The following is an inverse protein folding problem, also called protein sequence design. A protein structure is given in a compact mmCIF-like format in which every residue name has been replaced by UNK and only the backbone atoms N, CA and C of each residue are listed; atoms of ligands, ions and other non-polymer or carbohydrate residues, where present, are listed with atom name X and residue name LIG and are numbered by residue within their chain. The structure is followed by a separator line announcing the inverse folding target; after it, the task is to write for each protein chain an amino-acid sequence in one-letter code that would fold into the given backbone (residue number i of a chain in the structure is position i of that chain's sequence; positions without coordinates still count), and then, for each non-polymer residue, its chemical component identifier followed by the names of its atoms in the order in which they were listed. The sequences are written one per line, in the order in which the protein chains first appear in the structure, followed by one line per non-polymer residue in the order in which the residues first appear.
data_IF_313894115248
#
_entry.id   IF_313894115248
#
_cell.length_a   1.000
_cell.length_b   1.000
_cell.length_c   1.000
_cell.angle_alpha   90.00
_cell.angle_beta   90.00
_cell.angle_gamma   90.00
#
_symmetry.space_group_name_H-M   'P 1'
#
loop_
_entity.id
_entity.type
_entity.pdbx_description
1 polymer ?
#
# COMPACT_ATOMS: atom_id res chain seq x y z
N UNK A 1 11.42 -16.47 -17.82
CA UNK A 1 11.06 -16.83 -18.72
C UNK A 1 9.73 -15.96 -19.50
N UNK A 2 9.66 -16.36 -20.79
CA UNK A 2 9.05 -15.97 -21.76
C UNK A 2 7.54 -15.68 -21.09
N UNK A 3 7.08 -16.20 -20.39
CA UNK A 3 5.43 -16.33 -19.68
C UNK A 3 5.43 -15.49 -18.64
N UNK A 4 6.47 -14.97 -18.18
CA UNK A 4 6.72 -14.32 -17.16
C UNK A 4 7.00 -12.62 -18.07
N UNK A 5 7.62 -12.42 -19.13
CA UNK A 5 7.40 -11.32 -19.61
C UNK A 5 6.73 -11.07 -20.60
N UNK A 6 5.61 -11.90 -20.63
CA UNK A 6 4.31 -11.79 -21.67
C UNK A 6 3.48 -11.29 -20.15
N UNK A 7 3.57 -11.63 -19.00
CA UNK A 7 2.67 -11.51 -17.62
C UNK A 7 2.71 -9.99 -17.66
N UNK A 8 4.43 -9.76 -17.29
CA UNK A 8 4.70 -8.31 -16.98
C UNK A 8 4.28 -7.35 -18.08
N UNK A 9 4.42 -7.51 -19.33
CA UNK A 9 3.82 -6.89 -20.58
C UNK A 9 1.84 -6.90 -20.51
N UNK A 10 1.43 -7.81 -20.12
CA UNK A 10 0.04 -7.50 -19.87
C UNK A 10 -0.21 -6.93 -18.83
N UNK A 11 0.34 -7.18 -17.79
CA UNK A 11 -0.01 -6.42 -16.61
C UNK A 11 0.21 -4.57 -16.86
N UNK A 12 1.10 -4.07 -17.71
CA UNK A 12 1.32 -2.59 -17.93
C UNK A 12 0.41 -2.34 -18.95
N UNK A 13 -0.02 -3.12 -19.64
CA UNK A 13 -1.10 -3.01 -20.55
C UNK A 13 -2.66 -2.73 -20.20
N UNK A 14 -3.22 -3.90 -19.13
CA UNK A 14 -4.00 -3.61 -18.16
C UNK A 14 -3.90 -2.23 -17.41
N UNK A 15 -2.69 -2.02 -16.96
CA UNK A 15 -2.87 -0.62 -15.97
C UNK A 15 -3.00 0.68 -16.93
N UNK A 16 -2.37 0.69 -18.36
CA UNK A 16 -2.72 1.86 -19.02
C UNK A 16 -4.30 2.28 -19.38
N UNK A 17 -4.49 1.15 -19.69
CA UNK A 17 -6.33 0.83 -19.98
C UNK A 17 -7.20 0.73 -18.46
N UNK A 18 -6.50 0.91 -17.69
CA UNK A 18 -7.32 1.01 -16.21
C UNK A 18 -8.61 -0.31 -16.63
N UNK A 19 -7.85 -1.54 -16.62
CA UNK A 19 -8.72 -2.82 -17.70
C UNK A 19 -8.48 -3.79 -15.56
N UNK A 20 -9.52 -3.81 -14.94
CA UNK A 20 -9.96 -4.26 -13.87
C UNK A 20 -10.05 -5.62 -13.95
N UNK A 21 -10.95 -6.06 -14.75
CA UNK A 21 -11.22 -7.56 -14.58
C UNK A 21 -10.43 -8.77 -14.21
N UNK A 22 -9.33 -9.05 -13.55
CA UNK A 22 -8.41 -9.67 -13.95
C UNK A 22 -7.77 -9.50 -12.10
N UNK A 23 -9.19 -8.84 -11.14
CA UNK A 23 -7.87 -8.19 -9.83
C UNK A 23 -7.81 -9.57 -9.34
N UNK A 24 -7.89 -11.06 -9.25
CA UNK A 24 -7.51 -12.13 -8.59
C UNK A 24 -6.74 -12.49 -9.21
N UNK A 25 -6.40 -12.63 -10.19
CA UNK A 25 -5.14 -13.24 -11.17
C UNK A 25 -4.06 -11.89 -10.79
N UNK A 26 -4.56 -10.71 -10.68
CA UNK A 26 -3.28 -10.15 -10.54
C UNK A 26 -2.29 -10.20 -8.74
N UNK A 27 -4.05 -9.85 -8.04
CA UNK A 27 -3.44 -10.22 -6.27
C UNK A 27 -2.62 -11.77 -5.97
N UNK A 28 -3.25 -12.84 -7.17
CA UNK A 28 -2.40 -14.21 -7.23
C UNK A 28 -0.71 -13.92 -7.46
N UNK A 29 -0.48 -13.19 -8.15
CA UNK A 29 0.76 -13.04 -8.71
C UNK A 29 2.08 -12.19 -7.83
N UNK A 30 1.71 -11.81 -6.51
CA UNK A 30 2.28 -11.53 -5.24
C UNK A 30 2.56 -12.92 -4.86
N UNK A 31 2.14 -14.11 -5.15
CA UNK A 31 2.81 -15.00 -4.59
C UNK A 31 3.76 -16.00 -5.68
N UNK A 32 4.32 -15.01 -6.83
CA UNK A 32 4.70 -15.81 -7.83
C UNK A 32 6.33 -15.78 -7.33
N UNK A 33 7.54 -16.61 -7.32
CA UNK A 33 8.59 -16.93 -6.94
C UNK A 33 9.63 -15.74 -8.04
N UNK A 34 9.13 -15.10 -8.65
CA UNK A 34 10.48 -13.84 -9.36
C UNK A 34 9.68 -12.76 -9.07
N UNK A 35 10.70 -12.18 -7.89
CA UNK A 35 10.72 -10.51 -7.54
C UNK A 35 10.14 -9.52 -8.92
N UNK A 36 10.57 -9.65 -9.86
CA UNK A 36 10.20 -8.64 -11.24
C UNK A 36 9.35 -8.54 -11.33
N UNK A 37 8.67 -10.14 -11.44
CA UNK A 37 6.97 -10.03 -11.60
C UNK A 37 5.95 -9.40 -10.11
N UNK A 38 6.31 -10.00 -9.42
CA UNK A 38 6.15 -9.31 -7.97
C UNK A 38 6.11 -7.90 -8.00
N UNK A 39 6.63 -7.18 -8.46
CA UNK A 39 7.48 -5.95 -8.35
C UNK A 39 6.15 -5.09 -9.42
N UNK A 40 6.27 -5.77 -10.72
CA UNK A 40 5.26 -5.12 -11.78
C UNK A 40 4.03 -5.83 -11.08
N UNK A 41 3.58 -6.61 -10.43
CA UNK A 41 2.21 -7.19 -9.72
C UNK A 41 1.75 -5.62 -8.76
N UNK A 42 2.23 -5.68 -8.16
CA UNK A 42 2.91 -4.05 -7.08
C UNK A 42 2.16 -2.94 -7.78
N UNK A 43 3.09 -2.56 -8.57
CA UNK A 43 2.54 -1.65 -9.37
C UNK A 43 1.49 -1.26 -10.19
N UNK A 44 0.90 -2.68 -11.07
CA UNK A 44 -0.73 -2.71 -11.54
C UNK A 44 -1.59 -2.58 -10.29
N UNK A 45 -1.57 -3.26 -9.00
CA UNK A 45 -2.07 -3.19 -8.52
C UNK A 45 -2.64 -1.12 -7.57
N UNK A 46 -0.98 -0.55 -7.69
CA UNK A 46 -1.41 0.90 -7.33
C UNK A 46 -1.95 1.83 -8.21
N UNK A 47 -1.79 1.48 -9.89
CA UNK A 47 -2.26 2.20 -11.30
C UNK A 47 -3.80 1.62 -10.92
N UNK A 48 -4.20 0.26 -10.99
CA UNK A 48 -5.54 0.06 -11.14
C UNK A 48 -6.74 0.45 -9.70
N UNK A 49 -5.72 1.08 -8.85
CA UNK A 49 -6.26 1.11 -7.22
C UNK A 49 -7.17 0.10 -6.43
N UNK A 50 -6.27 -1.22 -6.73
CA UNK A 50 -7.35 -2.23 -6.35
C UNK A 50 -7.00 -2.26 -4.46
N UNK A 51 -7.90 -1.80 -4.29
CA UNK A 51 -7.94 -1.71 -2.80
C UNK A 51 -8.02 -2.84 -2.15
N UNK A 52 -8.31 -4.26 -2.74
CA UNK A 52 -8.89 -5.38 -2.69
C UNK A 52 -7.65 -6.25 -2.25
N UNK A 53 -6.36 -5.39 -2.68
CA UNK A 53 -4.94 -6.18 -2.38
C UNK A 53 -4.64 -5.67 -0.84
N UNK A 54 -4.89 -4.72 -0.11
CA UNK A 54 -3.77 -3.90 1.04
C UNK A 54 -3.70 -5.21 1.97
N UNK A 55 -4.50 -5.90 2.40
CA UNK A 55 -4.06 -6.96 3.42
C UNK A 55 -2.72 -8.26 2.78
N UNK A 56 -3.17 -8.27 1.34
CA UNK A 56 -2.35 -9.09 0.84
C UNK A 56 -0.60 -8.18 0.72
N UNK A 57 -0.93 -7.17 0.28
CA UNK A 57 0.37 -6.61 0.15
C UNK A 57 1.13 -6.78 1.49
N UNK A 58 0.71 -6.61 2.81
CA UNK A 58 0.89 -6.55 4.36
C UNK A 58 1.80 -7.68 4.38
N UNK A 59 0.63 -8.75 4.13
CA UNK A 59 1.77 -10.01 4.42
C UNK A 59 2.73 -10.25 3.72
N UNK A 60 2.95 -10.14 2.46
CA UNK A 60 4.23 -10.06 1.38
C UNK A 60 4.96 -9.55 2.03
N UNK A 61 4.69 -8.26 2.91
CA UNK A 61 5.37 -7.22 3.54
C UNK A 61 6.49 -8.04 3.74
N UNK A 62 6.53 -8.60 5.23
CA UNK A 62 7.09 -9.31 5.53
C UNK A 62 7.99 -10.41 4.85
N UNK A 63 7.98 -10.94 3.81
CA UNK A 63 9.21 -11.74 3.27
C UNK A 63 9.47 -11.58 1.68
N UNK A 64 9.33 -10.05 1.92
CA UNK A 64 9.44 -9.49 0.25
C UNK A 64 11.10 -9.21 0.82
N UNK A 65 11.94 -8.77 -0.41
CA UNK A 65 12.94 -7.40 -0.37
C UNK A 65 12.75 -6.68 -0.45
N UNK A 66 13.29 -5.37 0.61
CA UNK A 66 13.80 -4.12 0.31
C UNK A 66 13.19 -3.33 -0.92
N UNK A 67 13.26 -3.80 -2.33
CA UNK A 67 13.03 -3.08 -3.41
C UNK A 67 11.56 -3.26 -3.43
N UNK A 68 10.72 -4.14 -3.11
CA UNK A 68 9.32 -4.56 -3.05
C UNK A 68 8.32 -3.98 -1.58
N UNK A 69 9.37 -4.44 -1.11
CA UNK A 69 8.76 -3.22 0.66
C UNK A 69 8.34 -1.78 -0.08
N UNK A 70 9.48 -1.16 -0.70
CA UNK A 70 9.59 -0.04 -0.45
C UNK A 70 8.12 -0.10 -1.86
N UNK A 71 7.99 -0.79 -2.59
CA UNK A 71 6.48 -0.69 -3.71
C UNK A 71 6.02 -0.80 -2.97
N UNK A 72 5.57 -1.84 -1.83
CA UNK A 72 4.49 -1.94 -1.45
C UNK A 72 3.65 -0.85 -0.03
N UNK A 73 4.55 0.13 0.14
CA UNK A 73 4.41 0.98 1.03
C UNK A 73 4.01 2.11 -0.08
N UNK A 74 4.78 2.62 -1.15
CA UNK A 74 4.20 3.61 -2.24
C UNK A 74 2.83 3.12 -2.50
N UNK A 75 2.27 1.46 -2.88
CA UNK A 75 1.03 1.35 -3.13
C UNK A 75 0.35 1.32 -1.74
N UNK A 76 0.56 1.05 -0.64
CA UNK A 76 -0.46 1.05 0.37
C UNK A 76 -0.70 2.66 0.47
N UNK A 77 -0.10 4.09 0.27
CA UNK A 77 -0.55 5.11 0.42
C UNK A 77 -1.52 5.94 -0.27
N UNK A 78 -1.41 4.94 -1.57
CA UNK A 78 -2.35 5.44 -2.52
C UNK A 78 -3.94 4.66 -2.15
N UNK A 79 -3.96 3.53 -1.95
CA UNK A 79 -5.21 2.49 -1.56
C UNK A 79 -5.42 2.23 -0.48
N UNK A 80 -4.48 2.67 0.56
CA UNK A 80 -4.62 1.93 2.00
C UNK A 80 -5.60 3.02 2.64
N UNK A 81 -6.34 2.23 3.86
CA UNK A 81 -7.24 3.59 4.63
C UNK A 81 -6.67 3.01 6.30
N UNK A 82 -7.66 3.18 7.03
CA UNK A 82 -7.45 3.17 8.20
C UNK A 82 -7.08 1.81 8.98
N UNK A 83 -7.29 0.75 7.85
CA UNK A 83 -7.52 -0.79 8.17
C UNK A 83 -6.29 -0.90 7.89
N UNK A 84 -5.37 -0.08 7.72
CA UNK A 84 -3.50 -1.05 7.34
C UNK A 84 -3.05 0.07 8.67
N UNK A 85 -3.62 0.84 9.58
CA UNK A 85 -2.08 1.71 10.17
C UNK A 85 -2.10 1.37 11.38
N UNK A 86 -2.73 -0.24 12.15
CA UNK A 86 -1.88 -1.16 12.99
C UNK A 86 -0.71 -1.82 12.40
N UNK A 87 -0.48 -1.86 11.07
CA UNK A 87 0.67 -2.56 10.07
C UNK A 87 1.59 -1.28 10.33
N UNK A 88 1.34 -0.41 9.57
CA UNK A 88 2.37 1.03 9.27
C UNK A 88 2.68 1.28 10.96
N UNK A 89 2.06 1.46 12.15
CA UNK A 89 2.77 1.58 13.67
C UNK A 89 3.25 0.59 14.03
N UNK A 90 3.37 -1.52 13.65
CA UNK A 90 4.20 -1.91 13.79
C UNK A 90 5.22 -1.60 13.14
N UNK A 91 6.00 -1.18 11.89
CA UNK A 91 6.50 -0.90 11.27
C UNK A 91 7.65 -0.27 11.04
N UNK A 92 6.80 0.90 11.63
CA UNK A 92 7.54 2.41 12.58
C UNK A 92 8.59 2.10 13.54
N UNK A 93 8.07 1.04 14.44
CA UNK A 93 8.41 0.19 15.56
C UNK A 93 9.76 -0.50 15.64
N UNK A 94 9.43 -1.80 14.51
CA UNK A 94 10.16 -2.45 14.30
C UNK A 94 11.30 -2.28 13.23
N UNK A 95 11.44 -1.42 12.16
CA UNK A 95 11.69 -1.01 11.28
C UNK A 95 13.87 -0.32 11.21
N UNK A 96 14.37 -1.00 10.73
CA UNK A 96 15.76 -0.52 11.25
C UNK A 96 16.46 0.36 9.86
N UNK A 97 16.03 0.25 8.54
CA UNK A 97 16.20 0.51 7.62
C UNK A 97 15.44 1.96 7.36
N UNK A 98 15.92 3.11 7.09
CA UNK A 98 15.55 4.65 7.20
C UNK A 98 14.31 4.93 6.07
N UNK A 99 15.14 4.51 4.89
CA UNK A 99 14.22 4.99 3.77
C UNK A 99 12.50 3.67 4.23
N UNK A 100 12.53 2.77 4.44
CA UNK A 100 11.16 1.81 4.60
C UNK A 100 10.90 2.70 5.55
N UNK A 101 11.61 3.49 7.16
CA UNK A 101 10.74 4.02 7.88
C UNK A 101 10.21 5.39 7.57
N UNK A 102 10.58 6.05 7.09
CA UNK A 102 10.72 7.23 6.75
C UNK A 102 9.41 6.99 5.77
N UNK A 103 9.04 6.15 5.03
CA UNK A 103 7.94 5.87 4.17
C UNK A 103 6.67 5.54 4.92
N UNK A 104 6.80 4.49 5.52
CA UNK A 104 5.75 4.45 6.60
C UNK A 104 5.46 5.18 7.45
N UNK A 105 6.13 5.79 7.77
CA UNK A 105 5.91 7.30 8.70
C UNK A 105 4.63 8.54 7.39
N UNK A 106 5.06 8.51 6.47
CA UNK A 106 4.50 9.17 5.19
C UNK A 106 3.36 8.88 4.91
N UNK A 107 3.64 7.56 4.59
CA UNK A 107 2.14 7.10 4.77
C UNK A 107 1.03 7.23 5.64
N UNK A 108 1.36 6.72 6.87
CA UNK A 108 0.57 6.93 7.98
C UNK A 108 0.06 8.38 8.09
N UNK A 109 1.11 9.39 7.60
CA UNK A 109 0.67 10.94 7.81
C UNK A 109 -0.70 11.00 6.96
N UNK A 110 -0.73 10.81 5.60
CA UNK A 110 -1.19 11.06 4.70
C UNK A 110 -2.46 9.99 5.10
N UNK A 111 -2.86 8.64 5.64
CA UNK A 111 -4.38 8.13 6.02
C UNK A 111 -4.81 8.89 7.10
N UNK A 112 -4.22 9.54 7.83
CA UNK A 112 -4.57 10.13 9.21
C UNK A 112 -4.73 11.47 8.54
N UNK A 113 -4.23 12.42 7.93
CA UNK A 113 -4.73 13.64 6.95
C UNK A 113 -6.37 13.09 6.21
N UNK A 114 -5.97 12.28 5.58
CA UNK A 114 -7.27 11.85 5.05
C UNK A 114 -8.89 11.48 5.95
N UNK A 115 -8.34 11.01 6.58
CA UNK A 115 -9.10 10.56 8.03
C UNK A 115 -9.99 11.96 8.27
N UNK A 116 -8.82 13.11 8.81
CA UNK A 116 -9.46 14.53 9.54
C UNK A 116 -10.01 15.72 8.17
N UNK A 117 -9.46 15.09 7.18
CA UNK A 117 -10.37 15.81 5.81
C UNK A 117 -12.17 15.30 5.73
N UNK A 118 -12.22 14.22 6.22
CA UNK A 118 -13.43 13.29 5.83
C UNK A 118 -14.41 13.71 7.23
N UNK A 119 -13.77 14.62 8.24
CA UNK A 119 -14.91 14.86 9.16
C UNK A 119 -15.51 16.46 8.79
N UNK A 120 -17.10 16.34 8.72
CA UNK A 120 -17.98 17.76 9.03
C UNK A 120 -17.73 18.74 9.70
N UNK A 121 -18.46 19.84 9.79
CA UNK A 121 -18.13 20.69 10.69
C UNK A 121 -19.00 20.17 12.07
N UNK A 122 -20.12 19.48 12.15
CA UNK A 122 -20.70 18.76 13.19
C UNK A 122 -19.67 18.10 14.11
N UNK A 123 -18.58 17.44 13.54
CA UNK A 123 -17.96 16.35 14.75
C UNK A 123 -16.69 17.37 15.04
N UNK A 124 -16.61 18.76 15.67
CA UNK A 124 -16.06 19.32 15.55
C UNK A 124 -14.91 19.05 16.79
N UNK A 125 -15.87 18.71 17.68
CA UNK A 125 -15.69 17.74 19.16
C UNK A 125 -14.93 16.94 18.83
N UNK A 126 -15.20 15.49 18.12
CA UNK A 126 -14.67 14.36 17.62
C UNK A 126 -12.78 14.97 16.90
N UNK A 127 -12.68 16.14 16.31
CA UNK A 127 -11.57 16.72 15.48
C UNK A 127 -10.66 16.78 16.51
N UNK A 128 -10.95 17.50 17.80
CA UNK A 128 -10.26 17.86 18.75
C UNK A 128 -9.35 16.04 19.66
N UNK A 129 -10.38 15.06 19.90
CA UNK A 129 -9.96 13.91 19.81
C UNK A 129 -9.16 13.34 18.64
N UNK A 130 -8.80 13.56 17.47
CA UNK A 130 -8.53 12.74 16.24
C UNK A 130 -7.21 13.64 16.65
N UNK A 131 -6.95 14.86 16.70
CA UNK A 131 -5.77 16.29 16.55
C UNK A 131 -5.18 15.46 17.89
N UNK A 132 -5.43 14.86 19.00
CA UNK A 132 -4.44 14.27 19.47
C UNK A 132 -4.20 12.88 19.56
N UNK A 133 -4.79 12.28 19.01
CA UNK A 133 -4.29 10.91 18.69
C UNK A 133 -3.09 11.00 17.56
N UNK A 134 -3.28 12.24 16.67
CA UNK A 134 -2.78 12.44 15.40
C UNK A 134 -1.12 13.05 15.74
N UNK A 135 -0.98 13.66 17.21
CA UNK A 135 0.15 14.08 17.60
C UNK A 135 0.92 12.93 18.44
N UNK A 136 0.18 11.78 19.25
CA UNK A 136 0.90 10.36 19.35
C UNK A 136 1.92 10.11 18.51
N UNK A 137 1.25 10.10 17.58
CA UNK A 137 1.85 9.44 16.06
C UNK A 137 2.93 10.54 15.52
N UNK A 138 2.84 11.38 15.38
CA UNK A 138 3.31 12.51 14.77
C UNK A 138 4.52 13.15 15.69
#
# INVERSE_FOLDING_TARGET
TNNNSITKLGLKIMAFYNYRNKVSEIIALLQNEDDSLIKEAVIAIRKLFLTEAKEDLAVLFNKASIEIQLEIIDTLKVIGDEDIVPFLEHEIQIQTDKDLKLKAVDCLNEINKSALDKLSAADYDTMNMTKHVREIYL
#
